data_IF_369177970575
#
_entry.id   IF_369177970575
#
_cell.length_a   1.000
_cell.length_b   1.000
_cell.length_c   1.000
_cell.angle_alpha   90.00
_cell.angle_beta   90.00
_cell.angle_gamma   90.00
#
_symmetry.space_group_name_H-M   'P 1'
#
loop_
_entity.id
_entity.type
_entity.pdbx_description
1 polymer ?
#
# COMPACT_ATOMS: atom_id res chain seq x y z
N UNK A 1 -32.57 -16.50 5.62
CA UNK A 1 -31.25 -16.20 6.14
C UNK A 1 -30.92 -15.34 5.18
N UNK A 2 -30.50 -14.34 4.78
CA UNK A 2 -29.50 -13.76 4.08
C UNK A 2 -28.29 -14.32 3.95
N UNK A 3 -27.28 -14.05 3.05
CA UNK A 3 -26.02 -14.30 3.19
C UNK A 3 -25.30 -12.79 3.36
N UNK A 4 -24.18 -12.43 3.60
CA UNK A 4 -23.77 -11.37 2.99
C UNK A 4 -23.17 -11.34 1.83
N UNK A 5 -23.33 -10.50 0.87
CA UNK A 5 -22.82 -10.22 -0.26
C UNK A 5 -21.42 -9.31 -0.63
N UNK A 6 -20.53 -9.20 -1.10
CA UNK A 6 -19.67 -8.42 -1.22
C UNK A 6 -19.26 -7.94 -2.81
N UNK A 7 -19.31 -7.05 -3.23
CA UNK A 7 -19.33 -6.37 -4.72
C UNK A 7 -20.60 -7.14 -5.83
N UNK A 8 -21.66 -7.48 -5.06
CA UNK A 8 -22.54 -8.38 -5.47
C UNK A 8 -22.67 -9.84 -5.60
N UNK A 9 -21.65 -10.30 -4.88
CA UNK A 9 -21.31 -11.75 -5.06
C UNK A 9 -21.67 -12.47 -3.61
N UNK A 10 -22.05 -13.47 -4.09
CA UNK A 10 -22.79 -14.13 -2.27
C UNK A 10 -21.30 -14.73 -1.87
N UNK A 11 -21.12 -14.38 -0.96
CA UNK A 11 -19.40 -14.80 0.19
C UNK A 11 -19.38 -15.96 0.31
N UNK A 12 -20.90 -16.68 1.13
CA UNK A 12 -20.49 -18.18 1.32
C UNK A 12 -20.73 -19.13 -0.06
N UNK A 13 -21.09 -18.85 -1.00
CA UNK A 13 -21.08 -18.75 -2.05
C UNK A 13 -19.62 -18.97 -2.83
N UNK A 14 -18.76 -18.05 -2.87
CA UNK A 14 -17.44 -18.13 -3.42
C UNK A 14 -16.43 -18.70 -2.54
N UNK A 15 -16.37 -18.50 -0.69
CA UNK A 15 -15.78 -19.50 0.10
C UNK A 15 -15.77 -21.05 -0.66
N UNK A 16 -17.27 -21.47 -0.97
CA UNK A 16 -17.62 -23.00 -0.72
C UNK A 16 -16.53 -23.17 -2.48
N UNK A 17 -16.73 -22.50 -3.34
CA UNK A 17 -16.28 -22.58 -4.85
C UNK A 17 -14.23 -22.90 -4.93
N UNK A 18 -13.83 -21.58 -4.30
CA UNK A 18 -12.40 -21.53 -3.89
C UNK A 18 -11.98 -21.60 -2.52
N UNK A 19 -12.76 -22.34 -1.48
CA UNK A 19 -12.34 -22.36 -0.16
C UNK A 19 -11.96 -21.67 0.52
N UNK A 20 -11.64 -21.65 1.94
CA UNK A 20 -10.97 -20.54 2.83
C UNK A 20 -9.52 -21.16 3.72
N UNK A 21 -9.10 -20.21 3.98
CA UNK A 21 -8.93 -18.64 4.02
C UNK A 21 -8.70 -18.22 2.63
N UNK A 22 -9.51 -17.08 2.42
CA UNK A 22 -10.02 -16.47 0.79
C UNK A 22 -9.63 -15.12 0.59
N UNK A 23 -8.61 -14.42 0.66
CA UNK A 23 -8.57 -13.00 -0.30
C UNK A 23 -9.75 -12.76 -1.56
N UNK A 24 -10.58 -11.96 -1.15
CA UNK A 24 -11.75 -11.19 -2.55
C UNK A 24 -11.72 -9.91 -2.64
N UNK A 25 -10.79 -9.43 -3.49
CA UNK A 25 -10.74 -8.41 -4.05
C UNK A 25 -11.83 -8.14 -5.49
N UNK A 26 -12.35 -6.38 -4.96
CA UNK A 26 -13.17 -6.10 -6.06
C UNK A 26 -12.51 -5.02 -6.73
N UNK A 27 -12.49 -5.20 -8.63
CA UNK A 27 -12.30 -4.87 -9.22
C UNK A 27 -12.99 -3.45 -9.59
N UNK A 28 -14.26 -3.65 -9.43
CA UNK A 28 -15.65 -2.38 -9.27
C UNK A 28 -14.97 -1.49 -8.04
N UNK A 29 -14.72 -1.85 -6.90
CA UNK A 29 -14.33 -0.57 -6.01
C UNK A 29 -13.09 -0.07 -6.48
N UNK A 30 -11.82 -1.01 -6.47
CA UNK A 30 -10.31 -0.71 -7.42
C UNK A 30 -10.63 0.31 -7.79
N UNK A 31 -11.49 0.36 -9.59
CA UNK A 31 -11.64 1.33 -10.22
C UNK A 31 -12.41 2.69 -9.59
N UNK A 32 -13.29 2.62 -8.85
CA UNK A 32 -14.20 3.71 -8.18
C UNK A 32 -13.43 4.16 -7.35
N UNK A 33 -12.16 3.61 -6.57
CA UNK A 33 -11.39 4.25 -5.40
C UNK A 33 -10.22 5.78 -6.03
N UNK A 34 -9.80 4.76 -7.59
CA UNK A 34 -8.74 5.27 -8.54
C UNK A 34 -9.59 5.86 -8.94
N UNK A 35 -10.80 6.72 -9.79
CA UNK A 35 -11.90 7.36 -10.26
C UNK A 35 -12.26 8.51 -9.37
N UNK A 36 -12.35 8.25 -7.88
CA UNK A 36 -12.35 9.17 -7.05
C UNK A 36 -11.08 10.34 -6.87
N UNK A 37 -9.80 9.32 -6.48
CA UNK A 37 -9.05 10.85 -6.92
C UNK A 37 -8.67 11.32 -7.92
N UNK A 38 -8.88 10.62 -9.68
CA UNK A 38 -9.08 10.97 -10.77
C UNK A 38 -9.73 12.35 -10.79
N UNK A 39 -11.07 12.14 -10.30
CA UNK A 39 -12.12 13.28 -10.45
C UNK A 39 -11.89 14.91 -9.67
N UNK A 40 -10.84 13.75 -8.15
CA UNK A 40 -10.79 15.31 -7.03
C UNK A 40 -9.79 16.20 -7.81
N UNK A 41 -8.43 15.35 -8.89
CA UNK A 41 -7.86 16.59 -9.19
C UNK A 41 -8.18 17.27 -10.77
N UNK A 42 -8.73 16.26 -11.57
CA UNK A 42 -9.48 17.06 -12.39
C UNK A 42 -10.37 18.10 -12.45
N UNK A 43 -11.34 18.06 -11.28
CA UNK A 43 -11.89 19.53 -10.77
C UNK A 43 -11.06 20.79 -10.65
N UNK A 44 -9.90 20.59 -10.37
CA UNK A 44 -8.58 21.87 -9.74
C UNK A 44 -7.57 22.17 -10.85
N UNK A 45 -8.00 21.86 -12.00
CA UNK A 45 -7.25 21.48 -13.07
C UNK A 45 -5.73 21.52 -13.01
N UNK A 46 -4.85 21.56 -12.25
CA UNK A 46 -3.94 21.22 -11.88
C UNK A 46 -2.95 19.97 -13.15
N UNK A 47 -1.60 20.10 -13.15
CA UNK A 47 -1.09 19.08 -13.77
C UNK A 47 -0.71 18.30 -12.22
N UNK A 48 -1.28 16.40 -12.73
CA UNK A 48 -1.32 15.67 -11.43
C UNK A 48 -0.47 14.52 -11.96
N UNK A 49 0.14 13.52 -11.44
CA UNK A 49 0.34 12.13 -11.59
C UNK A 49 -0.05 11.61 -10.06
N UNK A 50 -1.10 10.20 -10.31
CA UNK A 50 -1.04 9.53 -9.00
C UNK A 50 -0.22 8.01 -9.76
N UNK A 51 -0.14 7.84 -8.59
CA UNK A 51 1.03 6.41 -8.50
C UNK A 51 0.45 5.29 -7.58
N UNK A 52 -0.21 4.68 -7.81
CA UNK A 52 -0.43 3.33 -6.76
C UNK A 52 0.67 2.28 -6.36
N UNK A 53 0.72 2.74 -4.92
CA UNK A 53 1.66 2.35 -3.92
C UNK A 53 1.43 0.84 -3.96
N UNK A 54 2.62 -0.08 -4.86
CA UNK A 54 2.26 -1.44 -5.34
C UNK A 54 2.78 -2.41 -3.89
N UNK A 55 3.34 -2.03 -2.69
CA UNK A 55 3.56 -2.41 -1.26
C UNK A 55 1.98 -2.79 -0.85
N UNK A 56 1.39 -2.06 -1.12
CA UNK A 56 -0.41 -2.14 -0.37
C UNK A 56 -0.73 -3.83 -1.11
N UNK A 57 -0.86 -4.18 -2.69
CA UNK A 57 -1.11 -5.04 -2.67
C UNK A 57 -0.71 -5.35 -4.43
N UNK A 58 0.21 -6.22 -4.34
CA UNK A 58 0.79 -6.31 -6.26
C UNK A 58 0.77 -7.79 -6.39
N UNK A 59 0.31 -8.03 -7.35
CA UNK A 59 0.07 -9.14 -8.61
C UNK A 59 0.16 -8.76 -10.00
N UNK A 60 0.14 -9.66 -11.06
CA UNK A 60 -0.24 -9.47 -12.31
C UNK A 60 -1.38 -8.60 -12.46
N UNK A 61 -2.79 -9.34 -11.94
CA UNK A 61 -3.91 -8.86 -12.61
C UNK A 61 -3.74 -7.26 -11.64
N UNK A 62 -3.42 -7.06 -10.58
CA UNK A 62 -3.75 -5.65 -9.88
C UNK A 62 -2.89 -4.69 -11.18
N UNK A 63 -1.35 -5.06 -11.65
CA UNK A 63 -0.46 -4.26 -11.95
C UNK A 63 -1.81 -4.00 -13.58
N UNK A 64 -2.72 -5.13 -14.22
CA UNK A 64 -3.23 -4.49 -15.37
C UNK A 64 -4.42 -3.52 -14.92
N UNK A 65 -4.84 -3.71 -13.94
CA UNK A 65 -6.08 -3.03 -13.59
C UNK A 65 -5.45 -1.02 -13.47
N UNK A 66 -3.89 -1.54 -12.55
CA UNK A 66 -3.73 -0.33 -12.89
C UNK A 66 -3.28 0.81 -14.30
N UNK A 67 -2.59 -0.41 -14.80
CA UNK A 67 -2.36 0.01 -16.35
C UNK A 67 -3.39 0.75 -16.96
N UNK A 68 -4.76 -0.01 -17.51
CA UNK A 68 -5.81 0.33 -17.84
C UNK A 68 -6.44 1.31 -17.08
N UNK A 69 -6.41 1.73 -15.90
CA UNK A 69 -6.80 2.81 -15.60
C UNK A 69 -6.11 4.09 -15.66
N UNK A 70 -4.65 3.89 -16.26
CA UNK A 70 -4.01 5.02 -17.21
C UNK A 70 -2.91 5.84 -15.93
N UNK A 71 -2.68 5.23 -15.02
CA UNK A 71 -1.95 5.77 -13.53
C UNK A 71 -0.79 4.82 -13.37
N UNK A 72 0.39 5.42 -12.74
CA UNK A 72 1.23 5.23 -12.45
C UNK A 72 1.09 4.17 -11.27
N UNK A 73 2.63 3.68 -11.18
CA UNK A 73 2.56 2.51 -10.38
C UNK A 73 4.25 2.28 -9.55
N UNK A 74 3.96 2.97 -8.47
CA UNK A 74 5.07 2.65 -7.37
C UNK A 74 5.61 1.22 -7.11
N UNK A 75 7.08 0.86 -7.18
CA UNK A 75 7.77 -0.56 -6.80
C UNK A 75 8.77 0.01 -5.99
N UNK A 76 9.41 -1.33 -4.81
CA UNK A 76 9.68 -0.84 -3.99
C UNK A 76 10.92 -1.55 -3.56
N UNK A 77 10.75 -2.58 -4.65
CA UNK A 77 12.08 -3.71 -4.75
C UNK A 77 11.91 -4.16 -5.94
N UNK A 78 12.75 -5.04 -6.40
CA UNK A 78 12.99 -5.70 -7.38
C UNK A 78 12.43 -6.51 -7.74
N UNK A 79 11.71 -7.66 -6.90
CA UNK A 79 10.70 -8.17 -6.95
C UNK A 79 9.28 -7.82 -7.10
N UNK A 80 8.91 -6.60 -7.11
CA UNK A 80 7.80 -5.80 -7.56
C UNK A 80 8.14 -5.23 -8.65
N UNK A 81 9.35 -4.54 -8.87
CA UNK A 81 9.53 -4.29 -10.49
C UNK A 81 9.43 -5.41 -11.38
N UNK A 82 10.08 -6.80 -11.09
CA UNK A 82 9.88 -7.88 -11.58
C UNK A 82 8.62 -7.89 -12.25
N UNK A 83 7.96 -8.23 -11.23
CA UNK A 83 5.98 -8.86 -11.06
C UNK A 83 5.22 -7.23 -12.45
N UNK A 84 6.03 -6.09 -12.45
CA UNK A 84 5.17 -5.07 -12.73
C UNK A 84 5.86 -5.09 -14.45
N UNK A 85 7.05 -5.29 -14.76
CA UNK A 85 7.49 -5.58 -16.11
C UNK A 85 6.52 -7.30 -16.68
N UNK A 86 6.83 -8.43 -16.03
CA UNK A 86 6.31 -9.65 -16.33
C UNK A 86 4.68 -9.24 -16.33
N UNK A 87 3.97 -8.35 -15.94
CA UNK A 87 2.58 -8.18 -16.18
C UNK A 87 1.86 -7.33 -17.82
N UNK A 88 3.56 -6.90 -18.26
CA UNK A 88 3.34 -6.06 -19.38
C UNK A 88 3.38 -4.62 -19.09
N UNK A 89 3.33 -3.98 -17.82
CA UNK A 89 3.10 -2.53 -17.48
C UNK A 89 4.30 -1.81 -18.24
N UNK A 90 3.69 -0.73 -18.40
CA UNK A 90 4.71 0.28 -19.61
C UNK A 90 5.35 0.19 -18.51
N UNK A 91 7.41 0.58 -18.65
CA UNK A 91 8.11 0.55 -17.80
C UNK A 91 8.09 2.46 -17.35
N UNK A 92 7.88 2.89 -18.62
CA UNK A 92 7.95 4.45 -18.45
C UNK A 92 6.84 4.97 -17.56
N UNK A 93 5.89 4.19 -16.78
CA UNK A 93 5.16 4.37 -15.94
C UNK A 93 5.30 3.84 -14.17
N UNK A 94 6.32 3.29 -14.33
CA UNK A 94 7.10 3.14 -12.66
C UNK A 94 7.86 4.12 -12.30
N UNK A 95 7.81 3.75 -10.87
CA UNK A 95 8.63 4.44 -9.79
C UNK A 95 9.52 3.48 -9.03
N UNK A 96 10.38 3.69 -8.83
CA UNK A 96 11.43 2.89 -8.31
C UNK A 96 12.07 3.83 -6.82
N UNK A 97 11.11 3.23 -5.74
CA UNK A 97 11.17 3.13 -4.07
C UNK A 97 12.01 2.74 -3.79
N UNK A 98 12.93 2.80 -2.35
CA UNK A 98 13.99 1.88 -1.54
C UNK A 98 14.73 2.56 -0.68
N UNK A 99 14.53 2.11 0.45
CA UNK A 99 15.98 3.35 1.14
C UNK A 99 17.49 2.48 1.24
N UNK A 100 17.47 1.62 0.47
CA UNK A 100 18.88 0.41 -0.18
C UNK A 100 18.74 -0.35 -0.92
N UNK A 101 18.43 0.48 -2.20
CA UNK A 101 18.46 -0.17 -3.49
C UNK A 101 19.53 -0.61 -3.79
N UNK A 102 19.56 -2.08 -4.19
CA UNK A 102 21.27 -3.16 -4.06
C UNK A 102 21.49 -2.63 -6.00
N UNK A 103 22.44 -2.70 -6.14
CA UNK A 103 23.00 -2.24 -7.66
C UNK A 103 22.35 -3.13 -8.32
N UNK A 104 22.29 -4.00 -8.32
CA UNK A 104 21.27 -5.42 -8.76
C UNK A 104 19.88 -4.38 -9.20
N UNK A 105 19.22 -4.17 -8.42
CA UNK A 105 17.40 -3.80 -8.61
C UNK A 105 17.77 -2.74 -9.34
N UNK A 106 19.16 -1.47 -8.78
CA UNK A 106 19.37 -0.10 -10.56
C UNK A 106 19.77 -0.54 -11.81
N UNK A 107 20.35 -1.66 -11.54
CA UNK A 107 20.53 -2.00 -12.68
C UNK A 107 19.30 -2.48 -13.68
N UNK A 108 18.63 -2.92 -12.86
CA UNK A 108 17.22 -4.10 -13.47
C UNK A 108 16.30 -3.04 -13.75
N UNK A 109 15.99 -1.71 -13.56
CA UNK A 109 15.52 0.19 -13.46
C UNK A 109 16.34 0.44 -14.32
N UNK A 110 17.65 0.14 -14.73
CA UNK A 110 17.95 1.40 -15.77
C UNK A 110 17.84 0.39 -17.49
N UNK A 111 17.90 -1.08 -16.96
CA UNK A 111 17.53 -1.97 -18.04
C UNK A 111 16.17 -1.95 -18.71
N UNK A 112 15.04 -1.80 -18.05
CA UNK A 112 13.79 -1.60 -18.66
C UNK A 112 13.28 -0.09 -18.10
N UNK A 113 14.18 0.63 -18.51
CA UNK A 113 14.06 2.15 -18.61
C UNK A 113 12.86 2.71 -17.59
N UNK A 114 12.99 2.34 -16.66
CA UNK A 114 11.56 2.86 -15.60
C UNK A 114 11.49 4.57 -15.46
N UNK A 115 10.72 5.00 -15.79
CA UNK A 115 9.96 6.43 -15.76
C UNK A 115 11.00 7.08 -14.60
N UNK A 116 10.70 7.06 -13.51
CA UNK A 116 11.35 7.70 -12.40
C UNK A 116 12.23 6.47 -11.58
N UNK A 117 13.28 7.05 -10.61
CA UNK A 117 13.75 6.22 -9.66
C UNK A 117 13.69 7.53 -8.07
N UNK A 118 13.30 7.62 -7.91
CA UNK A 118 13.24 8.24 -5.65
C UNK A 118 14.67 7.72 -5.37
N UNK A 119 15.64 8.56 -5.56
CA UNK A 119 16.94 8.66 -4.49
C UNK A 119 16.43 9.12 -3.11
N UNK A 120 16.85 8.08 -2.27
CA UNK A 120 16.29 8.17 -0.95
C UNK A 120 17.87 8.71 0.00
N UNK A 121 19.50 8.44 -0.54
CA UNK A 121 20.63 8.67 0.12
C UNK A 121 21.29 9.08 -0.95
N UNK A 122 22.84 9.71 -0.50
CA UNK A 122 23.62 10.17 -1.17
C UNK A 122 24.34 9.02 -1.99
N UNK A 123 24.52 7.75 -1.14
CA UNK A 123 25.66 6.72 -1.54
C UNK A 123 24.73 6.39 -3.46
N UNK A 124 23.43 5.98 -2.80
CA UNK A 124 22.48 5.34 -4.15
C UNK A 124 22.49 6.04 -5.11
N UNK A 125 22.83 7.79 -5.28
CA UNK A 125 22.97 8.56 -5.97
C UNK A 125 24.57 8.81 -6.46
N UNK A 126 25.33 8.42 -5.60
CA UNK A 126 26.81 8.09 -6.43
C UNK A 126 26.98 6.89 -6.97
N UNK A 127 25.99 6.03 -6.54
CA UNK A 127 25.97 4.45 -7.38
C UNK A 127 25.39 4.62 -8.61
N UNK A 128 24.34 5.47 -8.82
CA UNK A 128 23.19 5.73 -10.11
C UNK A 128 24.41 6.32 -11.03
N UNK A 129 24.55 7.42 -10.78
CA UNK A 129 25.64 8.36 -11.73
C UNK A 129 26.94 7.33 -12.10
N UNK A 130 27.70 6.40 -11.30
CA UNK A 130 28.20 5.33 -11.56
C UNK A 130 27.47 4.70 -12.96
N UNK A 131 26.63 3.80 -12.40
CA UNK A 131 25.96 3.03 -12.94
C UNK A 131 25.30 3.82 -14.80
N UNK A 132 25.23 5.11 -14.30
CA UNK A 132 24.02 5.85 -15.82
C UNK A 132 25.61 6.42 -16.68
N UNK A 133 27.04 6.86 -16.02
CA UNK A 133 28.20 6.92 -16.65
C UNK A 133 28.65 5.87 -18.29
N UNK A 134 28.51 4.85 -17.17
CA UNK A 134 28.93 3.50 -17.88
C UNK A 134 28.10 3.12 -18.91
N UNK A 135 27.05 3.48 -18.87
CA UNK A 135 26.05 3.28 -19.62
C UNK A 135 25.60 4.04 -20.87
N UNK A 136 26.06 5.85 -20.27
CA UNK A 136 25.96 6.40 -20.85
C UNK A 136 24.24 6.98 -21.35
N UNK A 137 23.41 6.26 -20.40
CA UNK A 137 22.36 6.39 -20.28
C UNK A 137 21.91 7.15 -19.21
N UNK A 138 20.46 8.40 -19.54
CA UNK A 138 19.72 8.90 -18.67
C UNK A 138 18.82 8.20 -18.35
N UNK A 139 18.25 8.66 -16.59
CA UNK A 139 17.55 8.53 -15.56
C UNK A 139 16.75 9.83 -15.14
N UNK A 140 15.72 9.92 -15.00
CA UNK A 140 15.03 11.13 -14.37
C UNK A 140 14.95 10.36 -12.67
N UNK A 141 15.38 11.44 -11.84
CA UNK A 141 14.71 11.28 -10.89
C UNK A 141 14.02 12.38 -9.49
N UNK A 142 13.33 11.72 -8.86
CA UNK A 142 13.24 11.97 -7.56
C UNK A 142 14.16 12.70 -6.35
N UNK A 143 13.92 13.15 -5.40
CA UNK A 143 14.24 13.13 -3.69
C UNK A 143 14.05 12.95 -2.92
N UNK A 144 13.46 11.61 -2.21
CA UNK A 144 13.18 11.75 -0.78
C UNK A 144 13.75 12.13 0.20
N UNK A 145 12.99 13.29 0.84
CA UNK A 145 13.17 14.38 1.79
C UNK A 145 12.39 14.25 3.09
N UNK A 146 12.84 14.02 4.36
CA UNK A 146 12.55 13.77 5.36
C UNK A 146 12.11 15.41 5.88
N UNK A 147 10.63 15.82 5.73
CA UNK A 147 10.38 17.33 6.16
C UNK A 147 10.54 17.07 7.91
N UNK A 148 10.46 16.46 8.58
CA UNK A 148 10.57 16.30 9.79
C UNK A 148 8.96 16.45 10.57
N UNK A 149 8.38 16.07 9.64
CA UNK A 149 6.68 15.79 10.15
C UNK A 149 6.04 14.50 10.14
N UNK A 150 5.85 13.94 11.32
CA UNK A 150 5.14 12.24 11.30
C UNK A 150 3.62 12.47 12.21
N UNK A 151 2.60 12.16 10.73
CA UNK A 151 1.47 11.67 11.46
C UNK A 151 1.27 10.59 11.73
N UNK A 152 0.23 10.31 12.93
CA UNK A 152 0.25 8.99 13.77
C UNK A 152 -1.58 9.30 13.95
N UNK A 153 -2.50 8.60 13.91
CA UNK A 153 -3.81 8.45 14.10
C UNK A 153 -3.86 9.31 14.89
N UNK A 154 -4.27 10.50 14.79
CA UNK A 154 -4.55 11.82 15.57
C UNK A 154 -3.77 12.71 16.16
N UNK A 155 -2.31 12.50 16.55
CA UNK A 155 -1.58 13.26 16.81
C UNK A 155 -0.44 13.48 15.92
N UNK A 156 -0.04 14.75 15.55
CA UNK A 156 0.75 15.41 14.48
C UNK A 156 2.36 15.60 15.40
N UNK A 157 3.03 15.02 15.30
CA UNK A 157 4.38 14.90 15.60
C UNK A 157 4.83 15.70 14.90
N UNK A 158 5.43 17.30 14.94
CA UNK A 158 6.33 17.76 14.46
C UNK A 158 7.91 17.30 15.15
N UNK A 159 8.56 16.52 15.21
CA UNK A 159 9.60 15.87 15.57
C UNK A 159 10.76 17.01 15.33
N UNK A 160 11.39 17.49 16.58
CA UNK A 160 13.30 17.86 16.54
C UNK A 160 13.60 17.42 15.66
N UNK A 161 13.86 15.45 15.98
CA UNK A 161 14.56 14.91 15.39
C UNK A 161 14.51 14.43 14.18
N UNK A 162 14.87 14.17 12.92
CA UNK A 162 14.29 13.54 11.53
C UNK A 162 15.25 12.22 12.35
N UNK A 163 14.42 11.67 13.01
CA UNK A 163 14.60 9.70 12.95
C UNK A 163 13.54 8.88 12.38
N UNK A 164 14.65 9.13 10.95
CA UNK A 164 13.77 8.07 9.96
C UNK A 164 15.11 7.60 9.14
N UNK A 165 14.96 6.37 8.64
CA UNK A 165 16.00 5.64 7.85
C UNK A 165 15.82 6.04 6.27
N UNK A 166 14.53 6.63 6.22
CA UNK A 166 14.43 7.08 4.71
C UNK A 166 14.45 8.39 4.78
N UNK A 167 15.30 8.89 3.42
CA UNK A 167 15.16 10.32 2.61
C UNK A 167 16.58 10.76 3.58
N UNK A 168 16.52 11.97 2.47
CA UNK A 168 17.96 13.15 3.02
C UNK A 168 16.87 13.80 4.05
N UNK A 169 17.74 13.92 5.15
CA UNK A 169 17.19 15.31 5.91
C UNK A 169 17.11 16.43 5.34
N UNK A 170 16.04 17.43 6.06
CA UNK A 170 15.65 18.65 4.88
C UNK A 170 16.95 19.38 4.93
N UNK A 171 17.79 19.46 6.06
CA UNK A 171 19.08 20.38 6.28
C UNK A 171 19.75 20.15 5.56
N UNK A 172 20.22 18.83 4.81
CA UNK A 172 20.99 18.07 3.79
C UNK A 172 20.32 17.97 2.51
N UNK A 173 19.40 18.22 2.59
CA UNK A 173 18.80 18.18 0.90
C UNK A 173 19.33 18.77 0.18
N UNK A 174 19.35 20.20 0.02
CA UNK A 174 20.17 21.20 -0.64
C UNK A 174 21.63 20.84 -1.07
N UNK A 175 22.33 20.77 -0.04
CA UNK A 175 23.31 19.86 -0.21
C UNK A 175 23.78 18.99 -1.10
N UNK A 176 22.97 17.84 -0.99
CA UNK A 176 22.95 16.19 -1.31
C UNK A 176 22.15 16.62 -3.12
N UNK A 177 21.15 16.88 -3.08
CA UNK A 177 20.65 17.28 -4.03
C UNK A 177 21.43 18.44 -5.46
N UNK A 178 22.19 19.21 -4.96
CA UNK A 178 22.76 19.82 -5.39
C UNK A 178 24.04 19.53 -6.22
N UNK A 179 24.16 18.42 -5.74
CA UNK A 179 25.49 17.16 -6.48
C UNK A 179 25.10 16.56 -7.62
N UNK A 180 23.75 16.24 -8.02
CA UNK A 180 23.09 15.51 -9.07
C UNK A 180 23.58 16.48 -10.17
N UNK A 181 23.69 18.13 -9.73
CA UNK A 181 24.06 19.16 -11.38
C UNK A 181 25.38 18.84 -11.99
N UNK A 182 26.46 17.69 -11.68
CA UNK A 182 27.20 17.41 -12.06
C UNK A 182 27.55 15.89 -12.50
N UNK A 183 26.19 15.51 -12.54
CA UNK A 183 26.24 14.26 -12.95
C UNK A 183 25.07 14.29 -14.03
N UNK A 184 25.83 13.96 -15.50
CA UNK A 184 25.79 14.17 -17.02
C UNK A 184 24.76 13.17 -17.08
N UNK A 185 23.94 12.18 -16.74
CA UNK A 185 23.14 11.62 -17.34
C UNK A 185 21.95 11.28 -16.20
N UNK A 186 21.91 12.19 -15.06
CA UNK A 186 20.78 12.59 -14.01
C UNK A 186 19.86 13.64 -14.07
N UNK A 187 18.57 13.42 -14.68
CA UNK A 187 17.78 14.15 -14.70
C UNK A 187 16.75 14.82 -13.67
N UNK A 188 17.22 15.85 -12.68
CA UNK A 188 16.49 15.88 -11.49
C UNK A 188 15.25 16.91 -11.48
N UNK A 189 14.04 15.77 -11.94
CA UNK A 189 12.82 16.50 -12.01
C UNK A 189 11.89 16.86 -10.61
N UNK A 190 12.18 16.59 -9.55
CA UNK A 190 11.41 17.18 -8.25
C UNK A 190 11.80 16.56 -7.22
N UNK A 191 10.81 16.85 -5.51
CA UNK A 191 11.51 16.13 -4.17
C UNK A 191 10.08 15.52 -4.06
N UNK A 192 10.60 14.42 -3.04
CA UNK A 192 9.23 13.52 -2.72
C UNK A 192 9.10 13.61 -1.26
N UNK A 193 8.33 13.30 -0.54
CA UNK A 193 8.06 13.39 1.17
C UNK A 193 6.81 12.34 1.64
N UNK A 194 7.00 11.70 2.35
CA UNK A 194 5.85 10.55 2.73
C UNK A 194 6.05 11.05 4.10
N UNK A 195 4.04 11.60 4.60
CA UNK A 195 4.22 12.11 6.00
C UNK A 195 3.88 11.04 7.17
N UNK A 196 3.37 10.12 6.60
CA UNK A 196 2.38 8.81 7.36
C UNK A 196 1.58 8.20 6.90
N UNK A 197 0.36 7.23 7.31
CA UNK A 197 0.16 6.45 7.16
C UNK A 197 -1.57 6.65 7.86
N UNK A 198 -2.27 6.45 7.22
CA UNK A 198 -3.77 5.94 8.00
C UNK A 198 -4.35 7.58 8.55
N UNK A 199 -3.84 8.65 7.39
CA UNK A 199 -4.22 10.13 7.82
C UNK A 199 -5.30 10.38 7.24
N UNK A 200 -6.69 11.29 8.32
CA UNK A 200 -7.96 11.57 7.55
C UNK A 200 -7.84 12.96 7.71
N UNK A 201 -6.98 13.35 8.41
CA UNK A 201 -7.10 15.22 8.26
C UNK A 201 -5.90 15.73 7.05
N UNK A 202 -6.15 17.04 6.71
CA UNK A 202 -5.34 17.62 5.86
C UNK A 202 -4.45 18.01 6.53
N UNK A 203 -4.13 18.89 7.69
CA UNK A 203 -3.24 19.25 8.65
C UNK A 203 -1.51 18.68 8.41
N UNK A 204 -1.27 17.52 8.38
CA UNK A 204 0.11 17.08 8.23
C UNK A 204 0.58 17.35 7.06
N UNK A 205 0.02 17.18 5.84
CA UNK A 205 0.18 17.24 4.09
C UNK A 205 0.40 18.79 3.97
N UNK A 206 -0.62 19.70 4.08
CA UNK A 206 -0.17 21.33 4.39
C UNK A 206 0.74 21.67 4.74
N UNK A 207 1.29 20.95 6.34
CA UNK A 207 2.49 21.53 6.59
C UNK A 207 3.90 20.38 5.99
N UNK A 208 3.71 19.49 5.56
CA UNK A 208 4.72 19.40 4.68
C UNK A 208 4.55 20.00 3.32
N UNK A 209 3.78 20.15 2.65
CA UNK A 209 3.59 21.24 1.64
C UNK A 209 4.59 22.38 1.98
N UNK A 210 4.14 23.26 2.62
CA UNK A 210 5.30 24.75 3.28
C UNK A 210 6.69 24.21 2.90
N UNK A 211 7.17 23.49 3.74
CA UNK A 211 8.08 22.96 3.96
C UNK A 211 8.82 22.62 2.43
N UNK A 212 8.04 21.56 2.10
CA UNK A 212 9.00 21.15 0.19
C UNK A 212 8.62 22.09 -0.37
N UNK A 213 7.52 23.05 -0.35
CA UNK A 213 7.54 24.65 -1.36
C UNK A 213 8.75 25.50 -0.87
N UNK A 214 9.06 25.40 0.35
CA UNK A 214 10.41 26.00 0.68
C UNK A 214 11.49 25.63 -0.02
N UNK A 215 11.56 24.39 -0.23
CA UNK A 215 13.07 23.40 -0.26
C UNK A 215 12.94 23.71 -2.21
N UNK A 216 11.94 23.60 -2.57
CA UNK A 216 11.93 23.50 -4.03
C UNK A 216 12.29 24.71 -4.28
N UNK A 217 12.12 26.06 -4.06
CA UNK A 217 12.33 27.23 -4.44
C UNK A 217 13.62 27.24 -4.17
N UNK A 218 14.14 26.86 -3.06
CA UNK A 218 15.98 27.01 -2.97
C UNK A 218 16.21 26.57 -4.10
N UNK A 219 16.14 25.16 -3.97
CA UNK A 219 16.54 24.29 -5.05
C UNK A 219 16.09 25.09 -6.54
N UNK A 220 14.94 25.56 -7.58
CA UNK A 220 14.94 26.21 -8.09
C UNK A 220 15.72 27.54 -8.77
N UNK A 221 16.24 27.64 -7.41
CA UNK A 221 17.15 29.64 -7.10
C UNK A 221 18.77 28.90 -7.51
N UNK A 222 19.08 27.70 -6.85
CA UNK A 222 20.05 26.91 -7.25
C UNK A 222 20.75 26.62 -8.86
N UNK A 223 19.39 26.55 -9.70
CA UNK A 223 19.45 26.25 -10.82
C UNK A 223 19.05 24.80 -11.43
N UNK A 224 18.39 24.19 -10.55
CA UNK A 224 17.50 22.73 -10.59
C UNK A 224 16.40 23.22 -11.72
N UNK A 225 16.10 22.72 -13.01
CA UNK A 225 14.59 22.48 -13.50
C UNK A 225 13.78 21.94 -12.60
N UNK A 226 13.18 21.84 -11.36
CA UNK A 226 12.46 21.12 -10.93
C UNK A 226 10.91 21.34 -11.72
N UNK A 227 10.31 20.36 -12.02
CA UNK A 227 8.86 20.64 -12.17
C UNK A 227 7.83 19.51 -11.50
N UNK A 228 8.14 18.29 -10.43
CA UNK A 228 7.31 18.20 -9.50
C UNK A 228 7.49 18.43 -8.34
N UNK A 229 6.84 17.67 -7.43
CA UNK A 229 6.50 17.56 -5.77
C UNK A 229 5.49 16.38 -5.70
N UNK A 230 6.11 15.69 -5.08
CA UNK A 230 5.52 14.51 -4.80
C UNK A 230 5.42 13.77 -2.89
N UNK A 231 3.65 14.00 -2.87
CA UNK A 231 3.48 14.62 -1.71
C UNK A 231 3.51 12.85 -0.36
N UNK A 232 3.44 11.99 -1.59
CA UNK A 232 3.27 10.30 -1.23
C UNK A 232 2.00 10.13 -1.47
N UNK A 233 2.02 8.96 -0.50
CA UNK A 233 0.88 8.20 -0.12
C UNK A 233 0.00 8.77 1.43
N UNK A 234 -1.22 8.04 1.92
CA UNK A 234 -0.67 7.98 3.23
C UNK A 234 -2.51 8.15 3.91
N UNK A 235 -3.44 8.48 2.49
CA UNK A 235 -4.93 8.58 2.56
C UNK A 235 -5.38 7.42 3.69
N UNK A 236 -5.72 7.82 4.95
CA UNK A 236 -6.90 6.65 5.17
C UNK A 236 -8.26 6.36 5.25
N UNK A 237 -8.73 4.80 5.36
CA UNK A 237 -9.84 4.58 5.28
C UNK A 237 -10.59 3.85 6.06
N UNK A 238 -11.68 3.85 6.39
CA UNK A 238 -12.43 3.48 7.61
C UNK A 238 -12.39 1.99 7.84
N UNK A 239 -11.47 1.57 9.08
CA UNK A 239 -11.81 0.27 9.21
C UNK A 239 -12.78 -0.74 9.84
N UNK A 240 -13.11 0.79 11.01
CA UNK A 240 -14.42 0.62 11.86
C UNK A 240 -15.51 1.31 10.93
N UNK A 241 -16.54 0.28 11.95
CA UNK A 241 -18.33 1.32 11.56
C UNK A 241 -17.96 3.01 12.45
N UNK A 242 -18.28 3.80 11.62
CA UNK A 242 -18.53 5.10 12.59
C UNK A 242 -16.56 5.88 12.18
N UNK A 243 -15.59 5.05 11.53
CA UNK A 243 -14.21 5.96 11.51
C UNK A 243 -14.93 6.40 10.30
N UNK A 244 -13.68 7.72 9.95
CA UNK A 244 -14.04 8.74 9.60
C UNK A 244 -13.19 8.21 8.17
N UNK A 245 -12.78 8.67 6.80
CA UNK A 245 -12.19 8.44 5.87
C UNK A 245 -11.83 9.34 5.13
N UNK A 246 -10.34 9.55 4.73
CA UNK A 246 -9.47 10.66 3.80
C UNK A 246 -10.93 10.92 2.61
N UNK A 247 -11.61 12.13 3.10
CA UNK A 247 -12.70 12.89 1.66
C UNK A 247 -11.21 13.47 0.78
N UNK A 248 -11.17 12.21 -0.32
CA UNK A 248 -10.36 13.17 -1.44
C UNK A 248 -11.18 13.97 -2.47
N UNK A 249 -12.13 14.03 -2.28
CA UNK A 249 -13.01 15.13 -3.24
C UNK A 249 -12.86 16.62 -2.58
N UNK A 250 -12.62 16.67 -1.35
CA UNK A 250 -12.97 17.74 -0.61
C UNK A 250 -11.05 18.11 -0.37
N UNK A 251 -10.30 17.12 0.24
CA UNK A 251 -8.53 17.12 0.68
C UNK A 251 -8.30 17.80 -0.70
N UNK A 252 -8.29 16.67 -2.00
CA UNK A 252 -7.16 17.26 -3.13
C UNK A 252 -7.20 18.29 -3.61
N UNK A 253 -8.70 18.91 -3.28
CA UNK A 253 -8.73 20.71 -4.06
C UNK A 253 -8.30 21.78 -3.36
N UNK A 254 -8.10 21.45 -1.70
CA UNK A 254 -7.36 22.11 -0.96
C UNK A 254 -5.72 22.19 -0.50
N UNK A 255 -5.84 21.25 -0.86
CA UNK A 255 -3.84 20.57 -1.36
C UNK A 255 -3.27 21.20 -2.21
N UNK A 256 -4.18 21.25 -3.56
CA UNK A 256 -3.84 21.97 -4.67
C UNK A 256 -4.37 23.57 -4.46
N UNK A 257 -5.15 23.67 -4.46
CA UNK A 257 -5.29 25.33 -3.81
C UNK A 257 -4.13 25.79 -2.67
N UNK A 258 -3.56 25.28 -1.95
CA UNK A 258 -2.48 25.62 -0.78
C UNK A 258 -1.42 25.32 -1.99
N UNK A 259 -1.32 25.07 -2.77
CA UNK A 259 0.13 24.50 -3.20
C UNK A 259 0.22 25.94 -4.63
N UNK A 260 -0.76 26.28 -4.48
CA UNK A 260 -1.35 27.41 -6.01
C UNK A 260 -0.73 28.35 -5.29
N UNK A 261 -1.32 28.72 -4.17
CA UNK A 261 -1.04 29.83 -3.37
C UNK A 261 0.32 29.76 -2.73
N UNK A 262 0.69 29.16 -2.70
CA UNK A 262 2.08 29.41 -2.20
C UNK A 262 3.03 29.32 -3.40
N UNK A 263 2.84 28.81 -4.74
CA UNK A 263 3.78 29.17 -6.09
C UNK A 263 3.30 30.45 -6.35
N UNK A 264 2.57 31.36 -6.21
CA UNK A 264 2.14 32.58 -6.36
C UNK A 264 2.93 33.51 -5.15
N UNK A 265 3.03 33.35 -4.32
CA UNK A 265 3.64 34.16 -3.12
C UNK A 265 5.33 33.52 -3.29
N UNK A 266 5.73 32.47 -4.08
CA UNK A 266 6.92 32.66 -3.55
C UNK A 266 7.41 32.90 -5.52
N UNK A 267 6.98 33.28 -6.57
CA UNK A 267 7.22 33.39 -7.89
C UNK A 267 7.65 32.20 -8.46
N UNK A 268 6.87 30.88 -7.84
CA UNK A 268 7.45 30.02 -9.00
C UNK A 268 5.86 29.66 -9.71
N UNK A 269 6.63 28.78 -10.89
CA UNK A 269 5.91 28.41 -11.84
C UNK A 269 5.34 26.99 -10.56
N UNK A 270 3.81 26.85 -10.89
CA UNK A 270 3.11 25.38 -10.65
C UNK A 270 3.25 24.17 -10.50
N UNK A 271 4.37 23.56 -9.43
CA UNK A 271 4.92 21.56 -9.98
C UNK A 271 3.73 21.15 -10.23
N UNK A 272 4.13 20.36 -11.17
CA UNK A 272 3.01 18.92 -11.05
C UNK A 272 2.92 18.38 -10.13
N UNK A 273 1.74 17.82 -9.68
CA UNK A 273 1.48 16.88 -8.23
C UNK A 273 1.47 15.53 -7.94
N UNK A 274 1.79 15.09 -7.25
CA UNK A 274 1.96 13.69 -7.52
C UNK A 274 1.90 12.97 -6.18
N UNK A 275 0.82 12.07 -6.22
CA UNK A 275 0.44 11.19 -5.04
C UNK A 275 0.56 9.82 -5.41
N UNK A 276 0.35 9.30 -3.78
CA UNK A 276 1.14 7.57 -3.63
C UNK A 276 -0.15 6.77 -3.04
N UNK A 277 -1.04 6.64 -3.18
CA UNK A 277 -1.90 6.08 -2.56
C UNK A 277 -2.06 4.71 -2.65
N UNK A 278 -1.99 3.58 -1.62
CA UNK A 278 -1.73 2.41 -1.72
C UNK A 278 -3.34 1.96 -1.01
N UNK A 279 -3.02 2.34 0.27
CA UNK A 279 -4.27 1.83 1.61
C UNK A 279 -5.91 2.70 0.98
N UNK A 280 -6.04 3.34 0.28
CA UNK A 280 -6.86 4.31 0.02
C UNK A 280 -7.62 3.34 -1.23
N UNK A 281 -6.81 2.88 -2.06
CA UNK A 281 -7.12 2.64 -3.39
C UNK A 281 -7.57 1.26 -3.00
N UNK A 282 -6.44 0.22 -2.39
CA UNK A 282 -7.12 -1.14 -2.26
C UNK A 282 -7.51 -1.72 -0.65
N UNK A 283 -7.78 -1.11 0.03
CA UNK A 283 -8.33 -1.78 1.47
C UNK A 283 -9.43 -2.13 1.20
N UNK A 284 -10.28 -0.76 0.71
CA UNK A 284 -11.91 -1.36 1.23
C UNK A 284 -12.10 -2.28 -0.14
N UNK A 285 -11.49 -2.01 -1.28
CA UNK A 285 -12.00 -3.46 -1.92
C UNK A 285 -11.90 -4.76 -2.13
N UNK A 286 -11.03 -4.76 -0.68
CA UNK A 286 -10.95 -6.19 -0.06
C UNK A 286 -11.80 -6.78 1.03
N UNK A 287 -12.14 -7.96 1.39
CA UNK A 287 -12.06 -8.74 2.38
C UNK A 287 -11.48 -10.05 2.51
N UNK A 288 -11.74 -10.92 3.59
CA UNK A 288 -11.10 -11.96 3.71
C UNK A 288 -12.17 -13.25 4.08
N UNK A 289 -12.18 -14.07 3.78
CA UNK A 289 -13.02 -15.16 3.97
C UNK A 289 -12.75 -16.47 4.88
N UNK A 290 -13.00 -16.62 5.85
CA UNK A 290 -12.59 -17.52 7.06
C UNK A 290 -13.73 -18.96 7.22
N UNK A 291 -13.17 -20.06 7.02
CA UNK A 291 -14.49 -20.94 7.92
C UNK A 291 -14.13 -21.27 9.07
N UNK A 292 -15.37 -20.68 10.18
CA UNK A 292 -15.32 -21.15 11.72
C UNK A 292 -14.72 -22.65 12.13
N UNK A 293 -13.77 -22.56 12.57
CA UNK A 293 -13.73 -24.13 13.33
C UNK A 293 -14.78 -24.68 14.00
N UNK A 294 -13.94 -23.69 15.34
CA UNK A 294 -13.83 -24.36 16.56
C UNK A 294 -14.71 -22.91 17.47
N UNK A 295 -15.50 -22.97 18.18
CA UNK A 295 -16.69 -22.36 19.08
C UNK A 295 -15.73 -22.73 20.41
N UNK A 296 -15.82 -21.90 21.22
CA UNK A 296 -15.29 -21.81 22.87
C UNK A 296 -15.58 -21.42 23.82
N UNK A 297 -16.36 -21.51 24.64
CA UNK A 297 -16.60 -20.47 25.67
C UNK A 297 -16.24 -21.04 26.84
N UNK A 298 -15.62 -20.24 27.57
CA UNK A 298 -15.24 -20.26 28.65
C UNK A 298 -16.02 -19.31 29.94
N UNK A 299 -17.12 -19.86 30.48
CA UNK A 299 -17.80 -19.40 31.38
C UNK A 299 -16.84 -17.99 32.33
N UNK A 300 -16.91 -16.73 32.36
CA UNK A 300 -17.12 -16.06 33.22
C UNK A 300 -15.79 -15.47 32.98
N UNK A 301 -14.68 -15.56 31.47
CA UNK A 301 -13.73 -14.74 30.94
C UNK A 301 -13.90 -14.59 29.53
N UNK A 302 -14.38 -15.44 28.74
CA UNK A 302 -14.27 -15.06 27.50
C UNK A 302 -15.23 -16.38 25.94
N UNK A 303 -15.71 -15.34 25.22
CA UNK A 303 -15.94 -16.68 24.09
C UNK A 303 -14.98 -16.72 22.85
N UNK A 304 -14.70 -17.66 22.59
CA UNK A 304 -13.81 -17.69 21.35
C UNK A 304 -13.92 -18.32 19.92
N UNK A 305 -14.23 -17.81 19.10
CA UNK A 305 -14.37 -18.02 17.83
C UNK A 305 -13.38 -18.24 16.75
N UNK A 306 -12.89 -19.88 16.52
CA UNK A 306 -11.29 -19.87 16.24
C UNK A 306 -11.40 -20.16 14.44
N UNK A 307 -10.79 -19.27 13.81
CA UNK A 307 -11.09 -19.67 11.92
C UNK A 307 -10.02 -20.32 11.27
N UNK A 308 -10.13 -20.85 10.18
CA UNK A 308 -9.15 -21.54 9.52
C UNK A 308 -8.01 -20.82 8.67
N UNK A 309 -7.67 -19.52 9.41
CA UNK A 309 -6.89 -18.65 9.11
C UNK A 309 -6.07 -18.08 10.23
N UNK A 310 -5.60 -16.68 9.77
CA UNK A 310 -4.97 -15.74 11.09
C UNK A 310 -4.00 -15.19 10.85
N UNK A 311 -3.20 -14.27 11.78
CA UNK A 311 -1.64 -13.88 11.73
C UNK A 311 -0.69 -14.12 10.66
N UNK A 312 -0.65 -15.69 9.88
CA UNK A 312 -0.17 -15.85 8.76
C UNK A 312 -0.40 -15.20 7.72
N UNK A 313 -2.15 -14.78 7.34
CA UNK A 313 -2.67 -14.73 6.22
C UNK A 313 -3.05 -12.70 6.64
N UNK A 314 -3.20 -12.53 8.23
CA UNK A 314 -3.71 -10.99 8.52
C UNK A 314 -2.71 -10.77 9.87
N UNK A 315 -1.32 -10.30 9.18
CA UNK A 315 -0.43 -10.15 10.32
C UNK A 315 -0.99 -8.82 11.16
N UNK A 316 -1.50 -7.87 10.59
CA UNK A 316 -1.71 -6.47 11.13
C UNK A 316 -1.64 -6.03 12.51
N UNK A 317 -2.98 -7.19 12.76
CA UNK A 317 -3.53 -6.78 14.45
C UNK A 317 -2.50 -7.52 15.20
N UNK A 318 -1.85 -8.36 15.08
CA UNK A 318 -0.35 -8.44 15.95
C UNK A 318 0.84 -7.89 15.85
N UNK A 319 1.05 -7.23 14.75
CA UNK A 319 2.31 -6.26 14.18
C UNK A 319 2.21 -4.78 14.16
N UNK A 320 0.45 -4.41 14.23
CA UNK A 320 0.51 -3.03 14.18
C UNK A 320 -1.08 -2.39 15.62
N UNK A 321 -1.22 -3.78 16.50
CA UNK A 321 -2.79 -3.60 16.64
C UNK A 321 -3.55 -2.89 15.81
N UNK A 322 -3.58 -3.35 14.62
CA UNK A 322 -4.70 -3.05 13.99
C UNK A 322 -6.02 -3.83 14.10
N UNK A 323 -7.26 -3.13 14.27
CA UNK A 323 -8.42 -3.28 14.52
C UNK A 323 -9.23 -3.34 12.67
N UNK A 324 -10.43 -4.57 13.10
CA UNK A 324 -11.18 -4.68 11.89
C UNK A 324 -12.42 -5.22 12.86
N UNK A 325 -12.99 -4.85 11.56
CA UNK A 325 -14.74 -5.44 11.91
C UNK A 325 -14.86 -6.56 10.87
N UNK A 326 -15.29 -8.16 11.68
CA UNK A 326 -16.29 -8.79 10.66
C UNK A 326 -18.04 -9.11 10.72
N UNK A 327 -17.64 -10.07 9.53
CA UNK A 327 -19.35 -9.95 9.73
C UNK A 327 -19.22 -11.37 9.35
N UNK A 328 -20.69 -11.93 10.15
CA UNK A 328 -20.70 -13.69 10.02
C UNK A 328 -21.70 -13.90 8.80
N UNK A 329 -21.41 -14.33 7.65
CA UNK A 329 -21.81 -14.52 6.56
C UNK A 329 -23.00 -15.31 6.19
N UNK A 330 -23.39 -16.17 6.73
CA UNK A 330 -24.04 -16.96 6.98
C UNK A 330 -25.45 -16.17 7.51
N UNK A 331 -25.25 -15.34 8.28
CA UNK A 331 -25.97 -14.88 9.50
C UNK A 331 -26.28 -13.51 9.08
N UNK A 332 -26.22 -12.78 8.07
CA UNK A 332 -26.07 -11.42 7.94
C UNK A 332 -27.63 -11.08 7.76
N UNK A 333 -27.88 -10.07 8.52
CA UNK A 333 -29.08 -9.28 9.44
C UNK A 333 -29.33 -9.39 10.56
N UNK A 334 -28.84 -10.88 11.18
CA UNK A 334 -29.33 -11.33 12.58
C UNK A 334 -28.70 -10.39 13.42
N UNK A 335 -29.34 -9.78 14.37
CA UNK A 335 -29.35 -9.09 15.46
C UNK A 335 -27.80 -9.63 16.37
N UNK A 336 -26.63 -8.93 16.38
CA UNK A 336 -25.13 -9.31 17.37
C UNK A 336 -26.26 -9.86 18.69
N UNK A 337 -26.03 -10.84 19.15
CA UNK A 337 -26.20 -11.47 20.46
C UNK A 337 -25.05 -11.60 21.33
N UNK A 338 -23.64 -11.46 20.76
CA UNK A 338 -22.62 -11.98 21.53
C UNK A 338 -21.69 -11.27 21.43
N UNK A 339 -20.60 -10.82 22.06
CA UNK A 339 -19.12 -10.36 22.33
C UNK A 339 -17.94 -11.47 22.16
N UNK A 340 -17.11 -12.14 21.02
CA UNK A 340 -16.60 -12.37 21.06
C UNK A 340 -14.79 -12.27 20.54
N UNK A 341 -13.67 -13.02 21.10
CA UNK A 341 -12.57 -13.00 20.81
C UNK A 341 -12.35 -13.82 19.12
N UNK A 342 -12.11 -13.21 18.07
CA UNK A 342 -11.76 -14.15 17.15
C UNK A 342 -10.58 -14.39 17.10
N UNK A 343 -10.03 -15.56 16.51
CA UNK A 343 -9.09 -16.53 17.22
C UNK A 343 -8.27 -17.13 15.60
N UNK A 344 -7.36 -16.88 15.39
CA UNK A 344 -6.68 -18.09 13.78
C UNK A 344 -6.12 -19.25 14.90
N UNK A 345 -5.21 -20.42 13.68
CA UNK A 345 -4.89 -21.23 14.08
C UNK A 345 -3.52 -21.68 13.99
N UNK A 346 -2.94 -20.24 14.17
CA UNK A 346 -1.50 -20.63 14.81
C UNK A 346 -0.94 -20.79 16.15
N UNK A 347 0.25 -21.97 16.26
CA UNK A 347 0.28 -22.07 17.57
C UNK A 347 0.93 -21.15 18.28
N UNK A 348 0.35 -19.65 17.98
CA UNK A 348 0.97 -18.47 18.69
C UNK A 348 -0.16 -17.46 19.37
N UNK A 349 -0.13 -16.34 19.56
CA UNK A 349 -1.12 -15.68 20.28
C UNK A 349 -1.57 -14.91 18.59
N UNK A 350 -2.55 -16.13 18.01
CA UNK A 350 -2.87 -15.41 17.12
C UNK A 350 -4.53 -14.83 17.10
N UNK A 351 -4.59 -13.53 17.65
CA UNK A 351 -5.83 -12.99 18.33
C UNK A 351 -5.87 -11.99 17.08
N UNK A 352 -7.05 -11.90 16.01
CA UNK A 352 -7.45 -11.18 14.79
C UNK A 352 -8.08 -10.09 15.20
N UNK A 353 -9.29 -10.41 16.10
CA UNK A 353 -9.93 -9.20 16.65
C UNK A 353 -10.37 -9.59 17.96
N UNK A 354 -10.23 -8.68 19.01
CA UNK A 354 -10.22 -8.92 20.30
C UNK A 354 -11.45 -9.20 20.80
N UNK A 355 -12.66 -8.20 20.28
CA UNK A 355 -13.91 -7.73 20.81
C UNK A 355 -14.88 -7.59 19.72
N UNK A 356 -15.31 -8.68 18.85
CA UNK A 356 -16.30 -8.89 17.65
C UNK A 356 -17.70 -9.10 18.02
N UNK A 357 -18.65 -8.45 17.43
CA UNK A 357 -19.79 -8.32 18.22
C UNK A 357 -20.73 -9.00 16.85
N UNK A 358 -21.36 -10.32 17.08
CA UNK A 358 -21.50 -11.03 16.34
C UNK A 358 -23.07 -11.65 16.69
N UNK A 359 -23.80 -12.12 15.31
CA UNK A 359 -24.84 -13.34 15.98
C UNK A 359 -23.87 -14.73 16.26
N UNK A 360 -24.77 -15.60 16.93
CA UNK A 360 -24.24 -16.80 17.30
C UNK A 360 -23.71 -18.09 16.03
N UNK A 361 -22.14 -17.61 16.52
CA UNK A 361 -21.46 -18.42 15.67
C UNK A 361 -20.98 -19.61 15.64
N UNK A 362 -21.39 -21.00 14.48
CA UNK A 362 -21.34 -22.10 14.84
C UNK A 362 -20.05 -22.73 13.90
N UNK A 363 -19.61 -23.86 14.13
CA UNK A 363 -18.32 -24.60 13.15
C UNK A 363 -19.16 -24.25 12.01
N UNK A 364 -18.49 -24.57 10.62
CA UNK A 364 -19.03 -24.11 9.44
C UNK A 364 -19.72 -23.00 8.81
N UNK A 365 -19.81 -22.32 9.55
CA UNK A 365 -20.21 -20.68 9.31
C UNK A 365 -19.07 -20.04 8.42
N UNK A 366 -19.52 -19.30 7.72
CA UNK A 366 -18.63 -17.97 7.14
C UNK A 366 -18.29 -16.98 7.63
N UNK A 367 -16.97 -16.41 7.92
CA UNK A 367 -17.11 -15.45 8.49
C UNK A 367 -15.64 -14.28 7.71
N UNK A 368 -16.27 -13.34 7.28
CA UNK A 368 -15.59 -12.10 6.56
C UNK A 368 -14.90 -11.32 6.98
N UNK A 369 -13.65 -10.96 7.49
CA UNK A 369 -13.03 -9.61 7.73
C UNK A 369 -13.10 -8.62 6.45
N UNK A 370 -13.34 -7.48 6.94
CA UNK A 370 -13.62 -6.33 6.08
C UNK A 370 -12.84 -5.62 6.03
N UNK A 371 -12.08 -5.07 4.51
CA UNK A 371 -11.23 -3.97 4.55
C UNK A 371 -9.45 -4.43 4.90
N UNK A 372 -9.30 -5.45 3.81
CA UNK A 372 -8.34 -6.62 3.85
C UNK A 372 -7.87 -6.39 2.59
N UNK A 373 -7.83 -5.34 1.86
CA UNK A 373 -7.46 -5.37 0.51
C UNK A 373 -6.07 -5.00 0.71
N UNK A 374 -5.33 -4.07 1.22
CA UNK A 374 -3.96 -4.03 1.53
C UNK A 374 -3.62 -4.31 3.20
N UNK A 375 -2.00 -4.49 2.54
CA UNK A 375 -1.06 -4.85 3.62
C UNK A 375 -1.60 -6.40 4.21
N UNK A 376 -2.95 -6.86 3.80
CA UNK A 376 -2.66 -8.40 4.44
C UNK A 376 -2.10 -9.48 3.34
N UNK A 377 -2.65 -9.69 2.46
CA UNK A 377 -2.01 -10.68 1.41
C UNK A 377 -0.34 -10.10 1.24
N UNK A 378 -0.15 -8.89 0.85
CA UNK A 378 1.30 -8.82 0.78
C UNK A 378 2.48 -9.02 2.13
N UNK A 379 2.06 -9.10 2.97
CA UNK A 379 2.82 -9.69 4.20
C UNK A 379 2.33 -10.67 4.82
N UNK A 380 1.44 -11.46 3.75
CA UNK A 380 1.14 -13.03 4.16
C UNK A 380 2.45 -14.03 4.46
N UNK A 381 2.43 -14.99 5.23
CA UNK A 381 3.82 -15.94 5.53
C UNK A 381 3.33 -17.38 5.40
N UNK A 382 4.40 -18.25 5.34
CA UNK A 382 4.18 -19.23 5.50
C UNK A 382 4.54 -20.15 7.37
N UNK A 383 4.20 -19.12 8.13
CA UNK A 383 4.36 -19.41 9.19
C UNK A 383 3.13 -20.74 9.82
N UNK A 384 3.76 -21.54 10.37
CA UNK A 384 3.33 -22.79 11.10
C UNK A 384 3.28 -23.88 9.45
N UNK A 385 3.69 -23.45 8.92
CA UNK A 385 4.03 -24.24 7.14
C UNK A 385 2.45 -24.24 6.42
N UNK A 386 1.81 -23.13 7.37
CA UNK A 386 0.31 -22.72 6.41
C UNK A 386 0.96 -22.12 5.40
N UNK A 387 -0.29 -22.67 4.28
CA UNK A 387 -0.34 -22.24 2.73
C UNK A 387 -1.10 -21.34 2.46
N UNK A 388 -0.20 -20.23 1.65
CA UNK A 388 -0.66 -18.62 1.56
C UNK A 388 -2.17 -19.45 0.96
N UNK A 389 -2.95 -18.75 1.22
CA UNK A 389 -4.58 -18.63 0.72
C UNK A 389 -4.55 -18.12 -0.45
N UNK A 390 -5.81 -18.25 -1.63
CA UNK A 390 -5.82 -17.99 -2.80
C UNK A 390 -6.41 -16.60 -2.76
N UNK A 391 -5.82 -15.90 -3.96
CA UNK A 391 -7.13 -14.52 -3.97
C UNK A 391 -8.18 -14.74 -5.47
N UNK A 392 -8.95 -14.22 -4.82
CA UNK A 392 -10.16 -14.30 -6.54
C UNK A 392 -10.16 -12.61 -6.21
N UNK A 393 -10.50 -12.23 -7.74
CA UNK A 393 -10.92 -10.99 -7.98
C UNK A 393 -12.86 -11.27 -8.92
N UNK A 394 -13.27 -10.03 -8.22
CA UNK A 394 -14.84 -10.03 -8.62
C UNK A 394 -14.43 -8.60 -9.77
N UNK A 395 -15.65 -8.98 -10.95
CA UNK A 395 -15.79 -7.58 -11.36
C UNK A 395 -17.42 -8.19 -12.43
N UNK A 396 -18.09 -6.92 -12.14
CA UNK A 396 -19.60 -7.29 -12.22
C UNK A 396 -20.19 -8.63 -11.74
N UNK A 397 -20.63 -9.46 -12.78
CA UNK A 397 -20.99 -10.64 -12.39
C UNK A 397 -20.13 -12.09 -12.59
N UNK A 398 -18.95 -11.71 -12.80
CA UNK A 398 -17.60 -12.82 -12.93
C UNK A 398 -16.89 -12.52 -11.44
N UNK A 399 -16.44 -13.57 -11.37
CA UNK A 399 -14.94 -14.40 -10.51
C UNK A 399 -13.91 -14.88 -10.66
N UNK A 400 -12.90 -14.61 -10.35
CA UNK A 400 -11.72 -15.28 -11.31
C UNK A 400 -10.37 -15.35 -9.83
N UNK A 401 -9.89 -16.79 -10.07
CA UNK A 401 -8.95 -16.72 -9.24
C UNK A 401 -7.39 -15.78 -9.93
N UNK A 402 -6.37 -14.94 -9.56
CA UNK A 402 -5.35 -14.18 -9.38
C UNK A 402 -4.07 -14.58 -8.98
N UNK A 403 -4.44 -14.97 -8.21
CA UNK A 403 -3.06 -15.76 -7.21
C UNK A 403 -3.62 -17.38 -6.72
N UNK A 404 -3.39 -18.28 -6.75
CA UNK A 404 -3.31 -19.47 -6.64
C UNK A 404 -3.48 -19.89 -5.36
N UNK A 405 -4.17 -20.72 -4.82
CA UNK A 405 -4.00 -21.63 -3.66
C UNK A 405 -2.43 -22.21 -3.31
N UNK A 406 -1.45 -21.57 -2.18
CA UNK A 406 -0.47 -22.55 -2.22
C UNK A 406 -0.54 -24.47 -1.69
N UNK A 407 0.51 -24.91 -2.05
CA UNK A 407 -0.36 -26.11 -2.16
C UNK A 407 0.97 -26.85 -1.34
N UNK A 408 0.93 -28.11 -0.55
CA UNK A 408 1.83 -28.79 0.36
C UNK A 408 3.44 -28.75 -0.39
N UNK A 409 3.50 -29.33 -1.91
CA UNK A 409 4.50 -28.84 -2.34
C UNK A 409 5.03 -27.50 -2.68
N UNK A 410 4.54 -26.63 -2.70
CA UNK A 410 5.04 -25.17 -2.63
C UNK A 410 5.65 -24.81 -1.48
N UNK A 411 5.53 -25.52 -0.06
CA UNK A 411 6.25 -24.92 1.42
C UNK A 411 7.72 -25.72 1.23
N UNK A 412 7.99 -26.77 0.33
CA UNK A 412 8.85 -27.22 0.39
C UNK A 412 9.62 -27.10 -0.96
N UNK A 413 9.27 -26.93 -1.95
CA UNK A 413 9.50 -26.74 -3.37
C UNK A 413 11.28 -25.97 -3.09
N UNK A 414 11.84 -25.50 -2.29
CA UNK A 414 13.00 -24.99 -2.01
C UNK A 414 13.86 -25.69 -0.99
N UNK A 415 13.68 -26.39 -0.14
CA UNK A 415 13.83 -27.46 0.99
C UNK A 415 14.83 -28.52 0.09
N UNK A 416 16.31 -28.62 0.79
CA UNK A 416 17.08 -29.67 -0.04
C UNK A 416 17.18 -30.27 1.61
N UNK A 417 17.50 -32.03 1.12
CA UNK A 417 18.23 -32.40 1.64
C UNK A 417 19.41 -33.12 1.18
N UNK A 418 20.52 -32.33 2.37
CA UNK A 418 22.12 -32.58 1.85
C UNK A 418 22.53 -34.17 2.26
N UNK A 419 23.40 -34.58 1.55
CA UNK A 419 24.05 -36.02 0.96
C UNK A 419 24.02 -36.61 2.13
N UNK A 420 24.54 -36.20 3.38
CA UNK A 420 24.76 -36.72 4.62
C UNK A 420 23.53 -37.39 5.36
N UNK A 421 22.53 -37.26 4.98
CA UNK A 421 21.39 -37.07 5.63
C UNK A 421 20.33 -38.47 4.90
N UNK A 422 21.22 -38.73 3.08
CA UNK A 422 20.34 -39.40 2.30
C UNK A 422 20.93 -41.28 3.02
N UNK A 423 20.26 -41.70 3.44
CA UNK A 423 20.60 -42.93 4.03
C UNK A 423 20.20 -44.27 2.98
#
# INVERSE_FOLDING_TARGET
>A
MSHYTFSGHDTVALAKEYGTPLYVMSEDILRDNIQGIVDAFEKTGAEYEINFAGKSFLNLAMCRIVDEMGICLDVASGGELYTALESGFDPARLCLHGNNKSKEELEMALDAKVGRIVVDNAVELDTLDQLTREREQHITVLFRVTPGISAHTHELIQTATEDSKFGVPIRQARGVIGNARKMPFIDVVGIHCHVGSQIIDDAPFVMAMDIMMDLYKVLQEDGLDLKEINLGGGFGIPYLTGDESFDVMNHIPRMVAHIREMSVKKALAMPRLVVEPGRYISATAGITLYTVGTVKDIPGVKKYVCIDGGMADNPRPALYDAEYEAVLCNHYGEASTETVTISGKACETDRLIASAKLPSAAPGDILAVRHTGAYNYSMSSNYNRLRRPAVVLLRGGQSGIIVERETYADLIAHDRIVPWLEK
#
